data_IF_616347406051
#
_entry.id   IF_616347406051
#
_cell.length_a   1.000
_cell.length_b   1.000
_cell.length_c   1.000
_cell.angle_alpha   90.00
_cell.angle_beta   90.00
_cell.angle_gamma   90.00
#
_symmetry.space_group_name_H-M   'P 1'
#
loop_
_entity.id
_entity.type
_entity.pdbx_description
1 polymer ?
#
# COMPACT_ATOMS: atom_id res chain seq x y z
N UNK A 1 1.84 13.75 -65.27
CA UNK A 1 0.04 14.45 -64.75
C UNK A 1 -0.17 14.05 -63.28
N UNK A 2 0.42 15.18 -62.67
CA UNK A 2 0.21 15.32 -61.68
C UNK A 2 -1.06 16.44 -60.97
N UNK A 3 -1.90 16.00 -60.06
CA UNK A 3 -2.24 17.53 -59.42
C UNK A 3 -2.22 16.95 -57.82
N UNK A 4 -0.87 18.02 -56.92
CA UNK A 4 -0.98 19.43 -55.96
C UNK A 4 -2.49 19.71 -55.79
N UNK A 5 -2.33 20.30 -54.21
CA UNK A 5 -3.05 20.88 -53.63
C UNK A 5 -4.27 20.80 -53.05
N UNK A 6 -4.42 20.97 -51.49
CA UNK A 6 -4.15 22.07 -50.68
C UNK A 6 -4.44 21.80 -49.17
N UNK A 7 -3.62 22.49 -48.61
CA UNK A 7 -3.19 21.98 -46.60
C UNK A 7 -3.71 23.48 -46.54
N UNK A 8 -4.81 23.67 -45.58
CA UNK A 8 -5.02 25.13 -44.52
C UNK A 8 -3.96 25.14 -43.66
N UNK A 9 -3.27 26.19 -43.87
CA UNK A 9 -1.96 27.04 -42.67
C UNK A 9 -3.10 27.97 -41.90
N UNK A 10 -3.44 27.90 -41.27
CA UNK A 10 -3.90 29.30 -40.15
C UNK A 10 -2.40 29.25 -38.90
N UNK A 11 -1.61 30.52 -39.18
CA UNK A 11 -0.62 30.57 -38.26
C UNK A 11 -0.76 31.90 -36.59
N UNK A 12 0.24 31.09 -36.28
CA UNK A 12 0.58 31.93 -34.51
C UNK A 12 -0.59 33.47 -34.74
N UNK A 13 -0.95 32.94 -33.05
CA UNK A 13 -0.41 34.38 -32.69
C UNK A 13 0.17 33.92 -30.86
N UNK A 14 1.44 34.24 -30.53
CA UNK A 14 2.58 34.42 -29.31
C UNK A 14 2.25 35.70 -28.74
N UNK A 15 2.11 35.95 -27.19
CA UNK A 15 2.35 36.96 -26.39
C UNK A 15 2.49 36.48 -25.31
N UNK A 16 3.87 36.19 -24.52
CA UNK A 16 4.02 35.83 -23.19
C UNK A 16 4.06 37.53 -22.51
N UNK A 17 3.98 38.07 -21.55
CA UNK A 17 4.64 39.06 -20.30
C UNK A 17 3.79 38.50 -18.37
N UNK A 18 4.74 38.86 -18.34
CA UNK A 18 4.67 38.75 -16.32
C UNK A 18 4.09 39.98 -16.16
N UNK A 19 3.62 40.24 -15.12
CA UNK A 19 4.38 41.55 -13.85
C UNK A 19 3.61 41.51 -13.00
N UNK A 20 3.48 41.08 -11.86
CA UNK A 20 4.07 41.58 -10.78
C UNK A 20 2.93 42.78 -10.21
N UNK A 21 2.48 42.61 -9.13
CA UNK A 21 2.21 43.54 -8.01
C UNK A 21 2.89 43.01 -6.61
N UNK A 22 2.94 44.37 -6.71
CA UNK A 22 4.39 44.35 -5.30
C UNK A 22 2.81 44.89 -4.01
N UNK A 23 3.83 44.12 -3.17
CA UNK A 23 3.23 44.11 -1.42
C UNK A 23 4.12 44.32 -0.53
N UNK A 24 5.05 45.02 -0.74
CA UNK A 24 5.73 46.22 0.48
C UNK A 24 5.36 45.74 1.85
N UNK A 25 5.90 45.71 2.85
CA UNK A 25 6.08 45.73 4.07
C UNK A 25 7.53 46.05 4.87
N UNK A 26 7.80 46.82 5.43
CA UNK A 26 8.74 47.45 5.54
C UNK A 26 9.55 46.59 6.71
N UNK A 27 11.05 45.83 6.57
CA UNK A 27 12.18 46.09 7.76
C UNK A 27 12.14 47.21 8.42
N UNK A 28 12.72 47.04 9.68
CA UNK A 28 14.15 46.80 10.14
C UNK A 28 14.26 45.54 11.36
N UNK A 29 15.26 44.71 10.59
CA UNK A 29 16.54 43.67 11.30
C UNK A 29 17.11 44.92 12.75
N UNK A 30 18.77 43.89 13.06
CA UNK A 30 18.40 43.52 14.65
C UNK A 30 19.47 43.95 15.35
N UNK A 31 19.49 42.96 16.32
CA UNK A 31 20.87 42.99 17.29
C UNK A 31 20.40 42.77 18.67
N UNK A 32 21.47 41.56 18.88
CA UNK A 32 22.27 41.15 20.52
C UNK A 32 22.11 42.13 21.36
N UNK A 33 21.68 41.53 22.54
CA UNK A 33 22.08 42.13 24.03
C UNK A 33 23.30 40.97 24.64
N UNK A 34 23.85 41.15 25.06
CA UNK A 34 24.53 40.01 26.51
C UNK A 34 24.29 41.18 27.64
N UNK A 35 24.35 40.60 28.11
CA UNK A 35 24.88 40.66 30.06
C UNK A 35 24.59 39.47 30.75
N UNK A 36 25.20 38.45 31.65
CA UNK A 36 26.11 39.71 32.44
C UNK A 36 25.83 40.06 33.85
N UNK A 37 25.91 38.87 34.57
CA UNK A 37 25.67 40.10 35.85
C UNK A 37 25.03 38.47 37.01
N UNK A 38 26.17 37.86 37.83
CA UNK A 38 26.66 38.52 38.86
C UNK A 38 25.98 37.86 40.19
N UNK A 39 26.34 37.01 41.56
CA UNK A 39 25.98 36.46 42.10
C UNK A 39 26.00 38.04 43.40
N UNK A 40 24.64 37.29 44.38
CA UNK A 40 25.92 36.87 45.52
C UNK A 40 25.41 36.37 46.46
N UNK A 41 26.35 35.53 47.81
CA UNK A 41 25.82 35.33 48.96
C UNK A 41 24.55 35.29 49.73
N UNK A 42 24.95 34.33 50.39
CA UNK A 42 24.49 33.71 51.67
C UNK A 42 24.13 35.02 52.94
N UNK A 43 23.42 34.41 53.90
CA UNK A 43 24.25 34.24 55.05
C UNK A 43 23.26 33.21 56.17
N UNK A 44 24.34 32.00 56.62
CA UNK A 44 23.52 31.38 57.32
C UNK A 44 22.99 31.82 58.76
N UNK A 45 22.20 31.17 59.64
CA UNK A 45 22.56 30.91 60.92
C UNK A 45 21.67 29.51 61.64
N UNK A 46 21.90 28.78 62.36
CA UNK A 46 21.18 27.57 62.86
C UNK A 46 20.03 27.73 63.42
N UNK A 47 19.75 25.82 63.34
CA UNK A 47 18.52 25.44 64.24
C UNK A 47 18.74 23.98 64.23
N UNK A 48 19.09 23.47 65.65
CA UNK A 48 19.46 21.92 66.00
C UNK A 48 17.82 21.37 66.19
N UNK A 49 17.80 20.40 65.73
CA UNK A 49 16.59 18.50 65.84
C UNK A 49 17.68 17.47 65.19
N UNK A 50 17.46 17.00 65.92
CA UNK A 50 17.70 15.05 65.92
C UNK A 50 16.97 14.43 64.98
N UNK A 51 17.73 13.24 64.34
CA UNK A 51 17.57 12.26 64.41
C UNK A 51 17.08 11.38 63.28
N UNK A 52 17.20 9.94 63.27
CA UNK A 52 16.91 8.97 62.16
C UNK A 52 17.61 8.91 60.88
N UNK A 53 18.01 7.90 60.96
CA UNK A 53 18.85 7.53 59.78
C UNK A 53 17.97 6.20 58.62
N UNK A 54 17.18 6.63 57.68
CA UNK A 54 16.22 6.49 57.11
C UNK A 54 17.32 6.36 55.55
N UNK A 55 17.67 5.10 55.66
CA UNK A 55 18.51 5.08 54.00
C UNK A 55 17.32 5.10 52.66
N UNK A 56 17.38 6.72 52.39
CA UNK A 56 16.83 7.36 51.35
C UNK A 56 17.87 6.80 50.07
N UNK A 57 17.10 5.79 49.31
CA UNK A 57 17.89 5.77 47.91
C UNK A 57 16.90 6.77 46.84
N UNK A 58 18.01 7.12 45.52
CA UNK A 58 17.63 8.52 45.18
C UNK A 58 16.44 7.47 44.29
N UNK A 59 15.34 8.60 43.77
CA UNK A 59 13.93 8.78 43.09
C UNK A 59 14.91 8.09 41.66
N UNK A 60 14.27 6.44 41.12
CA UNK A 60 14.52 6.22 40.32
C UNK A 60 13.46 6.78 39.22
N UNK A 61 13.79 7.58 38.12
CA UNK A 61 13.09 8.27 37.00
C UNK A 61 12.04 6.99 36.90
N UNK A 62 11.04 7.41 36.89
CA UNK A 62 10.11 5.86 36.15
C UNK A 62 10.03 6.16 34.79
N UNK A 63 10.99 5.83 33.83
CA UNK A 63 10.97 6.08 32.55
C UNK A 63 9.50 5.54 32.01
N UNK A 64 8.40 5.68 32.17
CA UNK A 64 7.63 4.87 31.66
C UNK A 64 7.37 5.12 30.21
N UNK A 65 8.69 4.91 29.42
CA UNK A 65 8.83 4.80 28.06
C UNK A 65 7.97 3.61 27.68
N UNK A 66 6.67 3.21 27.57
CA UNK A 66 5.84 2.14 26.92
C UNK A 66 6.06 2.09 25.63
N UNK A 67 7.31 1.21 25.26
CA UNK A 67 7.86 0.86 24.46
C UNK A 67 6.71 -0.29 24.15
N UNK A 68 5.59 0.08 23.80
CA UNK A 68 5.27 -1.09 22.39
C UNK A 68 5.77 -1.59 21.14
N UNK A 69 6.30 -2.79 21.40
CA UNK A 69 7.12 -3.29 20.35
C UNK A 69 6.45 -2.55 19.41
N UNK A 70 6.57 -2.10 18.77
CA UNK A 70 5.16 -1.74 17.11
C UNK A 70 5.97 -2.82 15.92
N UNK A 71 5.24 -3.77 16.02
CA UNK A 71 5.41 -5.21 14.96
C UNK A 71 6.36 -4.45 13.68
N UNK A 72 7.15 -5.35 13.47
CA UNK A 72 7.58 -4.24 11.86
C UNK A 72 6.70 -4.26 10.80
N UNK A 73 6.52 -3.09 10.07
CA UNK A 73 5.38 -2.85 9.03
C UNK A 73 6.12 -4.32 7.67
N UNK A 74 4.64 -4.52 7.20
CA UNK A 74 4.60 -5.99 6.08
C UNK A 74 4.72 -4.99 4.97
N UNK A 75 5.09 -5.79 3.19
CA UNK A 75 4.87 -4.87 2.25
C UNK A 75 3.88 -6.19 1.40
N UNK A 76 2.87 -5.83 0.84
CA UNK A 76 1.53 -6.55 0.10
C UNK A 76 2.01 -6.39 -1.45
N UNK A 77 2.55 -7.43 -2.26
CA UNK A 77 2.62 -7.10 -3.61
C UNK A 77 1.35 -7.70 -4.10
N UNK A 78 0.54 -7.12 -5.13
CA UNK A 78 -0.50 -7.83 -6.04
C UNK A 78 -0.39 -7.27 -7.38
N UNK A 79 -1.07 -7.91 -8.43
CA UNK A 79 -1.41 -7.41 -9.18
C UNK A 79 -2.94 -6.58 -9.29
N UNK A 80 -3.13 -5.88 -10.71
CA UNK A 80 -3.93 -5.09 -11.04
C UNK A 80 -4.96 -6.12 -10.96
N UNK A 81 -6.18 -5.64 -11.05
CA UNK A 81 -7.64 -6.91 -11.10
C UNK A 81 -8.07 -6.93 -12.81
N UNK A 82 -8.79 -7.42 -12.80
CA UNK A 82 -9.63 -8.18 -14.31
C UNK A 82 -9.56 -7.56 -15.07
N UNK A 83 -8.84 -7.46 -16.38
CA UNK A 83 -8.91 -6.76 -17.39
C UNK A 83 -10.26 -6.71 -18.52
N UNK A 84 -10.69 -5.57 -18.82
CA UNK A 84 -11.75 -5.79 -20.34
C UNK A 84 -10.83 -6.57 -21.02
N UNK A 85 -11.91 -7.56 -21.93
CA UNK A 85 -11.47 -8.23 -22.77
C UNK A 85 -11.22 -7.14 -24.28
N UNK A 86 -10.13 -7.74 -24.81
CA UNK A 86 -9.49 -6.54 -26.03
C UNK A 86 -8.58 -6.08 -25.07
N UNK A 87 -8.39 -5.71 -23.74
CA UNK A 87 -7.26 -5.07 -23.34
C UNK A 87 -7.24 -3.75 -23.19
N UNK A 88 -8.76 -3.15 -23.53
CA UNK A 88 -9.21 -1.88 -23.39
C UNK A 88 -8.63 -1.22 -21.74
N UNK A 89 -8.89 0.38 -21.51
CA UNK A 89 -8.81 0.52 -20.39
C UNK A 89 -9.68 0.86 -19.36
N UNK A 90 -8.88 0.72 -18.04
CA UNK A 90 -9.54 -0.05 -17.01
C UNK A 90 -10.37 -1.32 -16.40
N UNK A 91 -10.85 -1.10 -15.89
CA UNK A 91 -10.67 -2.87 -14.89
C UNK A 91 -12.44 -3.53 -15.85
N UNK A 92 -12.52 -4.37 -15.81
CA UNK A 92 -13.49 -5.14 -16.40
C UNK A 92 -14.63 -4.90 -15.16
N UNK A 93 -15.99 -5.90 -14.96
CA UNK A 93 -16.71 -6.15 -13.99
C UNK A 93 -16.43 -6.82 -12.67
N UNK A 94 -15.90 -8.08 -13.16
CA UNK A 94 -15.12 -8.80 -12.20
C UNK A 94 -14.24 -8.15 -11.45
N UNK A 95 -12.95 -7.02 -12.24
CA UNK A 95 -12.24 -6.41 -11.90
C UNK A 95 -12.80 -5.12 -10.79
N UNK A 96 -13.55 -4.85 -11.12
CA UNK A 96 -14.40 -3.63 -10.08
C UNK A 96 -14.82 -4.79 -8.55
N UNK A 97 -15.00 -5.45 -8.65
CA UNK A 97 -15.33 -6.32 -7.42
C UNK A 97 -14.23 -6.72 -6.76
N UNK A 98 -13.08 -6.88 -7.34
CA UNK A 98 -12.02 -7.43 -6.37
C UNK A 98 -11.66 -6.21 -6.22
N UNK A 99 -11.69 -4.90 -6.39
CA UNK A 99 -11.16 -4.13 -6.14
C UNK A 99 -12.13 -3.83 -4.71
N UNK A 100 -13.54 -3.60 -4.31
CA UNK A 100 -14.09 -3.48 -3.53
C UNK A 100 -13.81 -4.67 -2.21
N UNK A 101 -13.31 -6.29 -2.54
CA UNK A 101 -13.25 -6.85 -2.19
C UNK A 101 -11.51 -6.50 -0.90
N UNK A 102 -10.53 -5.97 -2.01
CA UNK A 102 -9.37 -5.62 -0.82
C UNK A 102 -9.73 -4.89 0.04
N UNK A 103 -11.07 -4.16 0.66
CA UNK A 103 -11.32 -3.95 1.80
C UNK A 103 -11.40 -4.65 3.06
N UNK A 104 -12.04 -6.08 2.43
CA UNK A 104 -12.08 -6.88 3.89
C UNK A 104 -11.08 -7.30 4.12
N UNK A 105 -9.58 -7.50 3.17
CA UNK A 105 -8.23 -8.12 3.57
C UNK A 105 -7.66 -6.63 4.17
N UNK A 106 -7.99 -5.46 3.76
CA UNK A 106 -6.55 -4.97 3.75
C UNK A 106 -7.21 -3.72 5.09
N UNK A 107 -8.51 -3.32 5.27
CA UNK A 107 -9.33 -2.25 5.50
C UNK A 107 -9.15 -2.15 7.15
N UNK A 108 -9.04 -3.44 7.65
CA UNK A 108 -8.35 -3.57 9.20
C UNK A 108 -7.89 -5.13 9.68
N UNK A 109 -7.60 -4.97 11.09
CA UNK A 109 -7.01 -6.03 11.48
C UNK A 109 -5.36 -6.03 11.56
N UNK A 110 -4.55 -7.22 11.29
CA UNK A 110 -3.21 -7.15 11.69
C UNK A 110 -2.44 -6.75 10.01
N UNK A 111 -3.67 -6.62 8.65
CA UNK A 111 -3.02 -7.09 7.74
C UNK A 111 -3.77 -5.60 7.41
N UNK A 112 -4.29 -4.37 8.08
CA UNK A 112 -4.54 -2.98 7.67
C UNK A 112 -3.27 -2.31 6.88
N UNK A 113 -3.85 -2.04 5.76
CA UNK A 113 -2.76 -1.15 5.16
C UNK A 113 -2.73 0.49 5.85
N UNK A 114 -1.65 0.94 5.75
CA UNK A 114 -1.07 2.31 6.23
C UNK A 114 -0.44 3.20 4.78
N UNK A 115 -0.29 2.37 3.86
CA UNK A 115 0.18 3.67 2.81
C UNK A 115 0.49 2.63 1.16
N UNK A 116 -0.44 3.01 0.37
CA UNK A 116 -0.75 2.62 -1.12
C UNK A 116 -0.01 2.76 -2.01
N UNK A 117 0.96 2.00 -2.55
CA UNK A 117 1.72 2.63 -3.63
C UNK A 117 1.02 1.92 -4.88
N UNK A 118 0.68 2.39 -6.49
CA UNK A 118 -0.24 2.32 -7.46
C UNK A 118 0.82 2.50 -8.18
N UNK A 119 1.11 2.00 -9.80
CA UNK A 119 1.76 2.53 -10.98
C UNK A 119 0.73 3.83 -11.42
N UNK A 120 1.67 4.28 -11.75
CA UNK A 120 1.48 5.83 -12.43
C UNK A 120 1.03 5.51 -13.67
N UNK A 121 -0.22 6.49 -14.21
CA UNK A 121 -0.91 6.20 -15.42
C UNK A 121 -1.40 7.02 -16.12
N UNK A 122 -1.70 7.03 -17.75
CA UNK A 122 -1.50 8.70 -18.24
C UNK A 122 -2.71 8.83 -18.35
N UNK A 123 -2.34 10.59 -18.37
CA UNK A 123 -4.00 11.16 -19.22
C UNK A 123 -4.86 10.56 -19.90
N UNK A 124 -4.48 10.23 -21.12
CA UNK A 124 -5.70 8.66 -21.67
C UNK A 124 -6.58 7.63 -21.08
N UNK A 125 -5.46 7.69 -20.10
CA UNK A 125 -6.29 6.36 -19.17
C UNK A 125 -5.75 5.38 -19.21
N UNK A 126 -4.73 5.56 -20.31
CA UNK A 126 -3.87 4.30 -20.25
C UNK A 126 -3.20 3.71 -18.87
N UNK A 127 -2.84 2.47 -18.59
CA UNK A 127 -1.81 2.15 -17.16
C UNK A 127 -2.67 2.43 -15.98
N UNK A 128 -4.25 2.78 -16.19
CA UNK A 128 -5.06 3.19 -15.04
C UNK A 128 -5.31 2.17 -13.97
N UNK A 129 -5.50 0.61 -14.25
CA UNK A 129 -5.77 -0.36 -13.68
C UNK A 129 -5.24 -0.64 -12.34
N UNK A 130 -4.00 -0.76 -12.12
CA UNK A 130 -3.39 -0.69 -10.82
C UNK A 130 -3.81 0.42 -10.08
N UNK A 131 -4.08 1.93 -10.26
CA UNK A 131 -4.98 2.66 -9.36
C UNK A 131 -6.33 2.20 -9.20
N UNK A 132 -7.04 2.35 -10.03
CA UNK A 132 -8.30 1.55 -9.93
C UNK A 132 -8.45 0.45 -9.23
N UNK A 133 -7.75 -0.67 -9.14
CA UNK A 133 -7.63 -1.74 -8.04
C UNK A 133 -7.64 -1.46 -6.86
N UNK A 134 -6.99 -0.44 -6.14
CA UNK A 134 -6.93 0.17 -4.97
C UNK A 134 -7.61 1.42 -4.65
N UNK A 135 -7.88 1.90 -5.27
CA UNK A 135 -8.47 3.24 -5.39
C UNK A 135 -9.90 2.77 -4.43
N UNK A 136 -11.21 1.75 -4.30
CA UNK A 136 -11.67 1.78 -3.29
C UNK A 136 -10.79 1.57 -1.81
N UNK A 137 -10.12 0.41 -1.83
CA UNK A 137 -9.34 0.70 -0.72
C UNK A 137 -8.93 2.17 0.10
N UNK A 138 -8.44 2.35 -0.49
CA UNK A 138 -7.56 4.15 -0.06
C UNK A 138 -8.87 5.13 0.17
N UNK A 139 -9.93 5.10 -0.23
CA UNK A 139 -11.04 5.85 -0.28
C UNK A 139 -11.94 5.51 1.10
N UNK A 140 -11.82 4.31 1.28
CA UNK A 140 -12.42 3.63 2.55
C UNK A 140 -11.61 4.19 4.11
N UNK A 141 -10.24 3.53 3.82
CA UNK A 141 -8.98 4.53 4.62
C UNK A 141 -8.80 5.88 4.59
N UNK A 142 -9.18 6.15 4.00
CA UNK A 142 -8.98 7.96 3.73
C UNK A 142 -7.77 8.07 3.24
N UNK A 143 -7.08 7.23 2.68
CA UNK A 143 -5.71 7.27 2.21
C UNK A 143 -5.40 7.40 1.00
N UNK A 144 -4.46 8.40 0.56
CA UNK A 144 -3.85 9.13 -0.76
C UNK A 144 -3.06 7.84 -1.42
N UNK A 145 -3.78 7.64 -2.86
CA UNK A 145 -2.77 6.54 -3.42
C UNK A 145 -1.32 7.09 -3.51
N UNK A 146 -0.09 7.02 -3.96
CA UNK A 146 0.79 7.28 -4.24
C UNK A 146 1.11 6.29 -5.66
N UNK A 147 1.31 7.84 -6.41
CA UNK A 147 1.55 7.22 -7.92
C UNK A 147 2.87 7.70 -8.71
N UNK A 148 3.69 8.10 -7.55
CA UNK A 148 5.10 8.79 -7.76
C UNK A 148 5.91 8.35 -8.97
N UNK A 149 5.80 6.55 -8.58
CA UNK A 149 6.78 5.77 -9.77
C UNK A 149 6.40 5.24 -10.67
N UNK A 150 7.29 5.56 -12.29
CA UNK A 150 6.42 4.89 -13.80
C UNK A 150 6.44 3.87 -13.59
N UNK A 151 6.33 3.15 -14.53
CA UNK A 151 5.24 1.29 -14.90
C UNK A 151 7.01 0.52 -14.51
N UNK A 152 8.12 1.46 -14.98
CA UNK A 152 9.93 0.55 -15.05
C UNK A 152 10.61 0.74 -13.92
N UNK A 153 10.03 1.43 -13.02
CA UNK A 153 10.79 2.15 -11.86
C UNK A 153 10.48 1.09 -10.58
N UNK A 154 11.24 0.21 -10.59
CA UNK A 154 11.06 -0.92 -9.36
C UNK A 154 12.00 -0.35 -8.41
N UNK A 155 13.00 0.45 -8.33
CA UNK A 155 13.78 0.81 -7.14
C UNK A 155 13.16 1.97 -6.54
N UNK A 156 12.64 2.86 -7.51
CA UNK A 156 11.57 3.85 -6.22
C UNK A 156 10.21 3.34 -5.56
N UNK A 157 9.59 2.30 -6.25
CA UNK A 157 9.09 1.59 -5.49
C UNK A 157 9.39 0.86 -4.24
N UNK A 158 9.96 -0.02 -4.17
CA UNK A 158 11.53 -0.68 -3.29
C UNK A 158 11.49 0.85 -2.40
N UNK A 159 12.32 1.76 -2.88
CA UNK A 159 12.59 2.60 -1.45
C UNK A 159 11.26 3.23 -1.18
N UNK A 160 10.69 3.71 -1.83
CA UNK A 160 9.25 4.21 -0.74
C UNK A 160 8.96 2.91 0.36
N UNK A 161 8.24 1.90 -0.33
CA UNK A 161 8.08 0.55 0.57
C UNK A 161 9.03 0.52 1.70
N UNK A 162 10.13 0.61 1.22
CA UNK A 162 10.99 0.21 2.54
C UNK A 162 11.13 1.09 3.81
N UNK A 163 10.95 2.16 3.80
CA UNK A 163 11.09 3.56 4.08
C UNK A 163 9.99 3.83 4.98
N UNK A 164 8.51 3.35 4.39
CA UNK A 164 7.46 2.99 5.22
C UNK A 164 7.14 2.04 5.66
N UNK A 165 7.82 0.71 5.94
CA UNK A 165 7.73 -0.37 7.06
C UNK A 165 8.74 -0.27 7.85
N UNK A 166 9.52 0.43 7.22
CA UNK A 166 10.95 0.96 8.68
C UNK A 166 10.23 2.06 9.60
N UNK A 167 8.56 2.59 9.62
CA UNK A 167 8.24 3.50 10.70
C UNK A 167 6.94 2.43 10.86
N UNK A 168 7.06 1.04 10.80
CA UNK A 168 6.09 -0.26 10.85
C UNK A 168 4.74 0.42 10.57
N UNK A 169 4.62 0.87 9.25
CA UNK A 169 3.61 0.53 8.49
C UNK A 169 3.35 -0.22 7.77
N UNK A 170 2.35 -1.13 7.13
CA UNK A 170 1.39 -1.99 6.13
C UNK A 170 1.78 -1.11 4.94
N UNK A 171 2.53 -1.83 4.00
CA UNK A 171 2.21 -1.63 2.24
C UNK A 171 1.64 -2.31 1.55
N UNK A 172 0.83 -1.70 0.91
CA UNK A 172 0.33 -1.99 -0.57
C UNK A 172 0.70 -1.76 -1.75
N UNK A 173 1.20 -2.48 -2.51
CA UNK A 173 2.02 -2.59 -4.17
C UNK A 173 0.87 -3.10 -5.01
N UNK A 174 0.32 -2.38 -5.70
CA UNK A 174 -0.40 -2.76 -7.00
C UNK A 174 0.35 -2.51 -8.33
N UNK A 175 0.50 -3.81 -9.31
CA UNK A 175 1.06 -3.19 -10.08
C UNK A 175 0.69 -4.29 -11.05
N UNK A 176 1.04 -3.99 -12.78
CA UNK A 176 0.95 -5.06 -13.35
C UNK A 176 1.65 -6.40 -13.56
N UNK A 177 1.52 -7.56 -13.72
CA UNK A 177 2.11 -8.38 -13.58
C UNK A 177 3.59 -8.51 -14.04
N UNK A 178 4.03 -8.02 -15.00
CA UNK A 178 5.30 -8.50 -15.86
C UNK A 178 5.87 -7.69 -15.00
N UNK A 179 5.63 -6.57 -14.65
CA UNK A 179 6.54 -5.60 -13.62
C UNK A 179 6.92 -5.78 -12.01
N UNK A 180 6.04 -6.72 -11.67
CA UNK A 180 6.27 -7.54 -10.41
C UNK A 180 7.20 -7.96 -10.25
N UNK A 181 7.82 -8.69 -10.93
CA UNK A 181 9.08 -9.21 -10.82
C UNK A 181 10.50 -8.82 -10.97
N UNK A 182 10.16 -7.31 -11.67
CA UNK A 182 11.61 -6.53 -11.19
C UNK A 182 11.15 -5.79 -9.64
N UNK A 183 10.31 -5.54 -9.52
CA UNK A 183 9.67 -4.63 -7.78
C UNK A 183 10.12 -5.37 -7.32
N UNK A 184 9.99 -6.98 -7.24
CA UNK A 184 10.05 -8.29 -6.24
C UNK A 184 11.51 -8.41 -6.24
N UNK A 185 12.49 -8.25 -7.11
CA UNK A 185 13.47 -8.09 -6.97
C UNK A 185 14.45 -6.83 -6.72
N UNK A 186 14.02 -5.80 -6.68
CA UNK A 186 14.12 -4.71 -6.06
C UNK A 186 14.06 -4.78 -4.47
N UNK A 187 13.45 -6.20 -3.68
CA UNK A 187 13.23 -6.03 -2.48
C UNK A 187 14.01 -7.57 -2.51
N UNK A 188 14.95 -7.80 -3.33
CA UNK A 188 15.74 -9.13 -2.86
C UNK A 188 15.00 -10.04 -3.60
N UNK A 189 13.74 -10.23 -3.39
CA UNK A 189 12.74 -11.63 -3.84
C UNK A 189 13.40 -11.75 -5.41
N UNK A 190 14.05 -13.08 -5.49
CA UNK A 190 14.21 -13.51 -7.06
C UNK A 190 13.28 -15.05 -7.48
N UNK A 191 13.28 -15.37 -8.74
CA UNK A 191 12.16 -16.24 -9.45
C UNK A 191 10.64 -15.83 -9.27
N UNK A 192 10.61 -14.48 -8.61
CA UNK A 192 8.77 -13.97 -9.01
C UNK A 192 8.31 -14.43 -10.25
N UNK A 193 7.69 -15.30 -10.61
CA UNK A 193 6.52 -15.45 -11.79
C UNK A 193 5.26 -15.44 -10.89
N UNK A 194 4.70 -14.60 -11.49
CA UNK A 194 3.09 -14.25 -11.44
C UNK A 194 2.33 -15.04 -12.41
N UNK A 195 1.65 -15.92 -12.60
CA UNK A 195 0.82 -16.70 -12.99
C UNK A 195 -0.13 -15.47 -13.91
N UNK A 196 -0.14 -15.67 -15.44
CA UNK A 196 -0.78 -15.08 -15.94
C UNK A 196 -2.41 -14.87 -15.97
N UNK A 197 -2.92 -16.15 -15.94
CA UNK A 197 -4.28 -16.44 -15.93
C UNK A 197 -4.63 -16.29 -14.65
N UNK A 198 -4.22 -15.93 -13.49
CA UNK A 198 -4.27 -15.60 -12.08
C UNK A 198 -4.79 -13.88 -11.60
N UNK A 199 -5.71 -13.12 -10.84
CA UNK A 199 -5.49 -11.49 -10.55
C UNK A 199 -5.81 -11.71 -9.14
N UNK A 200 -5.64 -13.15 -8.40
CA UNK A 200 -5.72 -13.14 -7.56
C UNK A 200 -4.45 -13.19 -5.82
N UNK A 201 -3.84 -13.44 -6.30
CA UNK A 201 -2.15 -14.09 -5.91
C UNK A 201 -1.76 -12.45 -5.08
N UNK A 202 -1.48 -12.88 -3.95
CA UNK A 202 -0.91 -11.79 -2.82
C UNK A 202 0.51 -12.06 -2.17
N UNK A 203 1.36 -12.16 -2.74
CA UNK A 203 2.53 -11.98 -1.75
C UNK A 203 3.15 -11.02 -0.54
N UNK A 204 3.18 -11.75 0.37
CA UNK A 204 3.23 -10.86 1.92
C UNK A 204 4.86 -11.33 2.01
N UNK A 205 5.48 -9.77 2.32
CA UNK A 205 6.83 -9.68 1.81
C UNK A 205 6.92 -9.08 3.82
N UNK A 206 8.24 -9.33 4.66
CA UNK A 206 8.57 -8.93 5.56
C UNK A 206 8.96 -7.31 5.67
N UNK A 207 9.54 -7.39 6.69
CA UNK A 207 10.22 -5.50 6.64
C UNK A 207 11.35 -6.06 5.84
N UNK A 208 12.38 -7.17 5.68
CA UNK A 208 13.55 -7.51 4.85
C UNK A 208 13.40 -8.22 3.87
N UNK A 209 12.31 -7.75 2.93
CA UNK A 209 12.31 -8.78 1.58
C UNK A 209 11.68 -9.80 1.61
N UNK A 210 12.07 -10.33 2.49
CA UNK A 210 11.59 -11.99 3.05
C UNK A 210 9.93 -12.31 2.36
N UNK A 211 9.87 -13.68 1.28
CA UNK A 211 8.42 -13.59 1.60
C UNK A 211 8.34 -14.70 2.40
N UNK A 212 7.28 -14.30 3.69
CA UNK A 212 6.73 -14.57 4.73
C UNK A 212 5.14 -15.78 4.05
N UNK A 213 4.41 -14.94 3.05
CA UNK A 213 3.21 -16.12 2.58
C UNK A 213 3.01 -15.42 1.30
N UNK A 214 1.97 -16.68 0.48
CA UNK A 214 1.71 -16.41 -0.80
C UNK A 214 0.61 -17.03 -0.43
N UNK A 215 -0.77 -15.94 -0.74
CA UNK A 215 -1.90 -16.40 -0.45
C UNK A 215 -2.78 -16.05 -1.87
N UNK A 216 -4.29 -16.66 -2.20
CA UNK A 216 -5.25 -15.80 -2.39
C UNK A 216 -5.91 -14.99 -1.93
N UNK A 217 -6.53 -13.96 -2.89
CA UNK A 217 -7.09 -12.65 -1.79
C UNK A 217 -8.57 -13.19 -1.51
N UNK A 218 -8.62 -14.10 -1.71
CA UNK A 218 -10.29 -15.45 -1.21
C UNK A 218 -11.60 -14.25 -1.61
N UNK A 219 -11.18 -13.49 -2.56
CA UNK A 219 -12.38 -12.96 -2.73
C UNK A 219 -13.90 -13.48 -3.09
N UNK A 220 -15.03 -13.16 -2.25
CA UNK A 220 -15.90 -14.06 -2.17
C UNK A 220 -16.72 -14.11 -3.81
N UNK A 221 -17.32 -14.64 -4.60
CA UNK A 221 -17.98 -15.09 -5.64
C UNK A 221 -16.55 -15.00 -7.11
N UNK A 222 -15.22 -14.59 -6.79
CA UNK A 222 -14.00 -14.90 -7.29
C UNK A 222 -13.33 -15.93 -7.30
N UNK A 223 -12.94 -15.94 -6.08
CA UNK A 223 -11.80 -16.95 -5.46
C UNK A 223 -11.91 -17.95 -5.12
N UNK A 224 -13.76 -18.39 -5.15
CA UNK A 224 -14.09 -19.89 -4.49
C UNK A 224 -13.40 -20.90 -4.41
N UNK A 225 -12.79 -21.56 -5.52
CA UNK A 225 -11.88 -22.53 -5.87
C UNK A 225 -10.54 -22.32 -5.07
N UNK A 226 -10.29 -21.08 -4.90
CA UNK A 226 -9.23 -21.01 -4.11
C UNK A 226 -8.91 -20.39 -2.94
N UNK A 227 -9.93 -20.73 -2.35
CA UNK A 227 -9.91 -20.60 -0.96
C UNK A 227 -8.86 -21.68 -0.04
N UNK A 228 -8.18 -20.92 1.10
CA UNK A 228 -7.59 -21.59 1.78
C UNK A 228 -6.29 -22.02 0.67
N UNK A 229 -5.91 -21.88 -0.27
CA UNK A 229 -5.00 -21.68 -1.26
C UNK A 229 -3.69 -20.67 -0.68
N UNK A 230 -2.62 -21.76 -1.12
CA UNK A 230 -1.05 -21.06 -0.62
C UNK A 230 -0.30 -21.47 -1.55
N UNK A 231 0.64 -20.41 -1.89
CA UNK A 231 2.01 -21.07 -2.05
C UNK A 231 3.11 -21.61 -1.59
N UNK A 232 3.63 -22.29 -1.82
CA UNK A 232 4.84 -23.66 -1.41
C UNK A 232 5.89 -23.58 -2.36
N UNK A 233 6.94 -24.19 -1.27
CA UNK A 233 8.34 -24.81 -1.96
C UNK A 233 8.15 -26.07 -2.57
N UNK A 234 7.15 -26.65 -1.95
CA UNK A 234 6.88 -28.08 -3.24
C UNK A 234 6.25 -27.93 -4.33
N UNK A 235 5.85 -26.73 -4.73
CA UNK A 235 5.09 -26.66 -6.18
C UNK A 235 5.92 -27.30 -6.96
N UNK A 236 6.04 -28.00 -8.24
CA UNK A 236 6.48 -28.77 -9.49
C UNK A 236 7.58 -27.06 -9.64
N UNK A 237 8.22 -27.28 -10.28
CA UNK A 237 9.24 -26.54 -11.17
C UNK A 237 8.87 -25.52 -12.06
N UNK A 238 7.69 -25.82 -12.42
CA UNK A 238 6.91 -25.06 -13.55
C UNK A 238 5.94 -24.31 -12.94
N UNK A 239 5.35 -24.19 -12.02
CA UNK A 239 4.20 -24.08 -10.91
C UNK A 239 5.05 -22.86 -9.99
N UNK A 240 6.42 -23.10 -9.89
CA UNK A 240 6.81 -22.26 -8.70
C UNK A 240 7.19 -20.87 -8.72
N UNK A 241 6.57 -20.04 -7.91
CA UNK A 241 6.26 -18.69 -7.86
C UNK A 241 7.12 -17.94 -7.49
N UNK A 242 8.30 -18.53 -6.51
CA UNK A 242 9.42 -17.61 -6.13
C UNK A 242 10.59 -18.80 -6.27
N UNK A 243 11.63 -18.14 -6.35
CA UNK A 243 13.17 -19.52 -5.85
C UNK A 243 13.21 -19.97 -4.30
N UNK A 244 13.19 -20.53 -4.02
CA UNK A 244 13.37 -21.45 -2.08
C UNK A 244 14.11 -20.11 -1.17
N UNK A 245 15.57 -19.96 -1.98
CA UNK A 245 16.03 -19.03 -1.08
C UNK A 245 15.27 -16.93 -0.88
N UNK A 246 14.61 -17.02 -1.44
CA UNK A 246 13.37 -16.07 -1.25
C UNK A 246 12.23 -16.30 -0.15
N UNK A 247 12.20 -17.27 0.42
CA UNK A 247 11.13 -17.26 1.38
C UNK A 247 11.48 -17.29 2.51
N UNK A 248 10.85 -16.73 3.47
CA UNK A 248 11.32 -16.65 4.96
C UNK A 248 11.87 -17.69 5.59
N UNK A 249 12.00 -17.95 6.95
CA UNK A 249 12.28 -19.62 7.66
C UNK A 249 11.46 -19.91 7.82
N UNK A 250 10.38 -21.04 7.71
CA UNK A 250 9.55 -21.82 7.95
C UNK A 250 8.08 -21.24 7.14
N UNK A 251 8.68 -20.45 6.36
CA UNK A 251 7.58 -20.08 5.19
C UNK A 251 7.42 -20.79 3.72
N UNK A 252 6.16 -21.14 3.30
CA UNK A 252 6.10 -22.03 2.20
C UNK A 252 6.18 -23.77 2.38
N UNK A 253 6.44 -24.39 3.26
CA UNK A 253 6.21 -25.92 3.84
C UNK A 253 5.53 -26.41 3.78
N UNK A 254 4.17 -25.87 3.87
CA UNK A 254 2.73 -26.45 3.84
C UNK A 254 2.55 -27.22 2.43
N UNK A 255 2.44 -28.61 2.50
CA UNK A 255 1.74 -29.33 1.49
C UNK A 255 0.82 -28.91 0.43
N UNK A 256 1.08 -28.81 -0.69
CA UNK A 256 0.24 -28.59 -1.47
C UNK A 256 -1.09 -29.71 -2.28
N UNK A 257 -2.20 -30.04 -1.92
CA UNK A 257 -3.15 -30.86 -2.58
C UNK A 257 -3.97 -29.89 -3.33
N UNK A 258 -3.95 -30.02 -4.54
CA UNK A 258 -4.55 -29.16 -5.47
C UNK A 258 -4.66 -30.01 -6.66
N UNK A 259 -5.47 -31.11 -7.01
CA UNK A 259 -5.86 -31.44 -8.40
C UNK A 259 -7.16 -30.26 -8.95
N UNK A 260 -5.56 -29.58 -10.22
CA UNK A 260 -6.03 -29.08 -11.33
C UNK A 260 -6.69 -29.99 -12.83
N UNK A 261 -7.54 -30.40 -12.47
CA UNK A 261 -8.16 -30.97 -14.12
C UNK A 261 -8.05 -29.73 -14.90
N UNK A 262 -7.44 -30.00 -15.55
CA UNK A 262 -7.40 -28.66 -17.02
C UNK A 262 -8.74 -29.03 -18.02
N UNK A 263 -9.84 -28.00 -17.89
CA UNK A 263 -11.12 -28.03 -18.18
C UNK A 263 -10.71 -26.92 -19.19
N UNK A 264 -11.37 -27.25 -20.74
CA UNK A 264 -11.51 -26.59 -21.67
C UNK A 264 -11.92 -25.48 -22.18
N UNK A 265 -11.37 -24.79 -22.87
CA UNK A 265 -11.62 -23.10 -23.48
C UNK A 265 -12.89 -23.05 -23.69
N UNK A 266 -14.37 -23.51 -23.10
CA UNK A 266 -15.57 -23.31 -23.63
C UNK A 266 -16.39 -22.42 -23.03
N UNK A 267 -16.81 -21.28 -24.13
CA UNK A 267 -16.93 -19.75 -24.03
C UNK A 267 -18.24 -19.86 -22.97
N UNK A 268 -18.27 -19.01 -21.36
CA UNK A 268 -19.65 -19.01 -21.13
C UNK A 268 -19.81 -17.34 -20.77
N UNK A 269 -20.69 -16.44 -21.43
CA UNK A 269 -20.90 -15.07 -22.00
C UNK A 269 -22.27 -14.70 -20.37
N UNK A 270 -21.95 -15.84 -19.45
CA UNK A 270 -22.79 -15.26 -18.37
C UNK A 270 -22.26 -14.33 -17.03
N UNK A 271 -20.93 -14.50 -16.96
CA UNK A 271 -20.30 -14.04 -15.88
C UNK A 271 -19.99 -12.25 -15.88
N UNK A 272 -20.79 -11.08 -16.57
CA UNK A 272 -20.69 -9.56 -16.32
C UNK A 272 -21.80 -9.57 -15.37
N UNK A 273 -23.30 -10.22 -15.50
CA UNK A 273 -24.63 -10.11 -14.90
C UNK A 273 -24.10 -10.67 -13.62
N UNK A 274 -23.89 -11.57 -13.28
CA UNK A 274 -23.24 -11.97 -11.88
C UNK A 274 -22.26 -11.27 -11.53
N UNK A 275 -21.11 -11.02 -12.01
CA UNK A 275 -20.05 -9.79 -11.13
C UNK A 275 -20.78 -8.29 -10.81
N UNK A 276 -22.32 -7.77 -11.91
CA UNK A 276 -22.80 -6.33 -11.68
C UNK A 276 -23.27 -6.93 -10.05
N UNK A 277 -23.93 -7.92 -10.32
CA UNK A 277 -24.58 -8.19 -8.61
C UNK A 277 -23.73 -8.84 -7.40
N UNK A 278 -22.81 -8.94 -7.86
CA UNK A 278 -21.82 -9.04 -6.77
C UNK A 278 -21.03 -7.71 -6.41
N UNK A 279 -21.00 -7.23 -6.91
CA UNK A 279 -20.64 -5.17 -6.86
C UNK A 279 -21.51 -4.58 -6.39
N UNK A 280 -23.25 -4.64 -6.61
CA UNK A 280 -23.89 -4.20 -6.08
C UNK A 280 -23.84 -4.73 -4.27
N UNK A 281 -23.89 -6.20 -4.28
CA UNK A 281 -23.41 -6.76 -3.03
C UNK A 281 -22.64 -6.25 -1.99
N UNK A 282 -21.37 -6.11 -2.60
CA UNK A 282 -20.17 -4.87 -2.13
C UNK A 282 -21.03 -3.45 -1.32
N UNK A 283 -21.75 -2.88 -2.41
CA UNK A 283 -22.09 -1.45 -2.01
C UNK A 283 -22.90 -1.29 -1.20
N UNK A 284 -23.82 -2.58 -1.10
CA UNK A 284 -24.84 -2.39 -0.13
C UNK A 284 -24.20 -2.91 1.73
N UNK A 285 -23.49 -3.43 1.26
CA UNK A 285 -22.18 -4.21 2.66
C UNK A 285 -22.05 -2.46 3.17
N UNK A 286 -21.25 -2.43 2.04
CA UNK A 286 -20.57 -0.76 2.51
C UNK A 286 -21.82 0.06 3.13
N UNK A 287 -23.00 0.55 2.16
CA UNK A 287 -24.16 0.90 3.10
C UNK A 287 -24.89 0.40 4.42
N UNK A 288 -24.51 -1.03 4.42
CA UNK A 288 -25.17 -1.10 5.75
C UNK A 288 -24.39 -1.40 7.13
N UNK A 289 -22.88 -0.80 7.17
CA UNK A 289 -22.13 -0.39 8.04
C UNK A 289 -22.32 0.83 7.76
N UNK A 290 -22.84 1.85 7.19
CA UNK A 290 -22.75 3.36 7.50
C UNK A 290 -23.89 3.39 8.41
N UNK A 291 -24.65 2.25 8.38
CA UNK A 291 -25.98 2.41 8.61
C UNK A 291 -26.25 1.39 10.11
N UNK A 292 -24.55 0.81 10.47
CA UNK A 292 -25.31 -0.02 11.54
C UNK A 292 -25.33 0.69 12.93
N UNK A 293 -26.56 -0.06 13.75
CA UNK A 293 -26.84 0.76 14.81
C UNK A 293 -25.92 0.64 15.94
N UNK A 294 -25.42 1.87 16.24
CA UNK A 294 -24.58 2.18 17.44
C UNK A 294 -24.79 1.22 18.57
N UNK A 295 -24.52 0.21 18.92
CA UNK A 295 -24.88 -0.69 19.69
C UNK A 295 -23.97 0.21 21.46
N UNK A 296 -24.75 0.82 21.79
CA UNK A 296 -24.49 1.60 23.20
C UNK A 296 -24.10 0.04 23.87
N UNK A 297 -22.91 0.19 24.29
CA UNK A 297 -22.86 -0.90 25.48
C UNK A 297 -22.28 0.30 26.67
N UNK A 298 -23.31 0.62 27.23
CA UNK A 298 -23.41 1.23 28.92
C UNK A 298 -24.90 0.39 29.59
N UNK A 299 -24.07 -0.83 30.30
CA UNK A 299 -24.93 -1.20 31.05
C UNK A 299 -23.84 -2.37 32.28
#
# INVERSE_FOLDING_TARGET
MTPLHLKPLFGLLAASLLALSLGAVLSPNPASAVAVGAAPSLPLSDGHAQAQHAFLSPPQAEDSSSHTSKRPGRIFLIRHAEKRKGGSNGLAEKGKVRAQCLKHFFGHGEHKVDYIIAQAYKPDGRRSRPYQTVKPLADHLGLKVDLHCEREEADCVAKRALQAVAKGQNVLVCWQHKALTDIARAFGVRGLRYPPARSDILFQLSHKGKVSAIRSEECSGLDDDFRGWHGSKKMSPKDKLIDDEAWAPGAGEHHHTASYEEEDDGARAEGDHEAESLLAAYELDELSEIFAPVHDQDD
#
